data_IF_619137107727
#
_entry.id   IF_619137107727
#
_cell.length_a   1.000
_cell.length_b   1.000
_cell.length_c   1.000
_cell.angle_alpha   90.00
_cell.angle_beta   90.00
_cell.angle_gamma   90.00
#
_symmetry.space_group_name_H-M   'P 1'
#
loop_
_entity.id
_entity.type
_entity.pdbx_description
1 polymer ?
#
# COMPACT_ATOMS: atom_id res chain seq x y z
N UNK A 1 -12.19 -7.90 6.76
CA UNK A 1 -12.37 -7.08 5.15
C UNK A 1 -13.19 -5.90 5.42
N UNK A 2 -13.05 -5.24 4.48
CA UNK A 2 -13.89 -3.86 4.86
C UNK A 2 -15.26 -3.94 4.59
N UNK A 3 -16.10 -3.62 5.55
CA UNK A 3 -17.94 -4.20 5.44
C UNK A 3 -18.47 -3.37 4.42
N UNK A 4 -17.57 -2.61 3.47
CA UNK A 4 -18.66 -2.14 2.81
C UNK A 4 -17.25 -2.03 1.52
N UNK A 5 -18.18 -1.94 0.27
CA UNK A 5 -17.12 -1.76 -1.15
C UNK A 5 -16.24 -0.66 -0.99
N UNK A 6 -15.05 -0.83 -0.80
CA UNK A 6 -14.34 0.58 -1.60
C UNK A 6 -14.04 0.84 -2.80
N UNK A 7 -14.62 1.92 -3.48
CA UNK A 7 -14.00 2.24 -5.07
C UNK A 7 -12.98 2.60 -4.80
N UNK A 8 -11.66 2.35 -6.23
CA UNK A 8 -10.64 3.05 -6.04
C UNK A 8 -10.72 3.77 -7.29
N UNK A 9 -10.27 5.50 -6.88
CA UNK A 9 -10.28 6.93 -7.61
C UNK A 9 -9.19 7.32 -7.95
N UNK A 10 -9.01 7.90 -8.72
CA UNK A 10 -7.96 8.67 -9.03
C UNK A 10 -7.01 9.20 -8.06
N UNK A 11 -8.23 10.46 -7.48
CA UNK A 11 -7.28 10.88 -6.17
C UNK A 11 -7.08 10.19 -5.35
N UNK A 12 -7.08 9.16 -4.82
CA UNK A 12 -6.68 8.26 -4.22
C UNK A 12 -5.30 7.67 -4.19
N UNK A 13 -4.98 7.43 -5.35
CA UNK A 13 -3.79 7.26 -6.00
C UNK A 13 -2.74 7.96 -6.30
N UNK A 14 -3.39 9.13 -6.47
CA UNK A 14 -2.38 10.28 -6.47
C UNK A 14 -2.02 10.83 -5.12
N UNK A 15 -2.84 10.82 -3.88
CA UNK A 15 -2.47 11.19 -2.52
C UNK A 15 -1.26 10.23 -2.02
N UNK A 16 -1.99 8.75 -2.41
CA UNK A 16 -0.70 7.62 -2.03
C UNK A 16 0.24 7.68 -2.71
N UNK A 17 0.52 8.05 -3.63
CA UNK A 17 2.27 8.40 -4.45
C UNK A 17 2.70 9.64 -4.04
N UNK A 18 1.58 10.95 -3.71
CA UNK A 18 2.32 11.92 -2.87
C UNK A 18 3.19 11.30 -1.94
N UNK A 19 2.45 10.60 -0.65
CA UNK A 19 2.62 10.42 0.75
C UNK A 19 3.86 9.34 0.64
N UNK A 20 3.60 8.67 -0.66
CA UNK A 20 4.78 7.47 -0.78
C UNK A 20 6.39 8.32 -1.09
N UNK A 21 6.47 9.44 -2.23
CA UNK A 21 7.66 10.27 -2.08
C UNK A 21 8.43 11.18 -1.18
N UNK A 22 6.85 11.55 -0.23
CA UNK A 22 7.88 12.26 0.89
C UNK A 22 8.18 10.63 2.14
N UNK A 23 7.78 9.91 1.86
CA UNK A 23 8.19 9.27 3.08
C UNK A 23 9.83 8.43 2.72
N UNK A 24 10.44 8.01 4.34
CA UNK A 24 12.00 8.16 3.92
C UNK A 24 12.49 7.10 3.02
N UNK A 25 11.17 5.72 2.97
CA UNK A 25 11.51 4.74 2.27
C UNK A 25 11.20 4.95 0.87
N UNK A 26 10.79 5.82 0.39
CA UNK A 26 10.13 5.85 -1.23
C UNK A 26 8.70 5.26 -1.26
N UNK A 27 8.00 4.40 0.03
CA UNK A 27 6.68 3.74 -0.15
C UNK A 27 5.73 4.12 1.22
N UNK A 28 4.59 3.64 0.25
CA UNK A 28 3.46 3.29 0.96
C UNK A 28 2.47 2.09 1.24
N UNK A 29 2.04 1.60 2.07
CA UNK A 29 1.01 0.80 1.98
C UNK A 29 -0.50 1.20 2.42
N UNK A 30 -1.21 1.46 1.65
CA UNK A 30 -2.62 1.52 1.96
C UNK A 30 -3.94 0.25 2.69
N UNK A 31 -4.28 0.00 3.51
CA UNK A 31 -4.33 -1.11 4.29
C UNK A 31 -5.81 -1.48 3.70
N UNK A 32 -6.60 -2.00 3.27
CA UNK A 32 -8.08 -2.31 3.55
C UNK A 32 -8.70 -3.47 4.32
N UNK A 33 -7.73 -3.88 5.21
CA UNK A 33 -7.48 -4.68 6.13
C UNK A 33 -7.45 -4.55 7.63
N UNK A 34 -8.16 -5.18 8.63
CA UNK A 34 -7.47 -5.49 9.84
C UNK A 34 -6.47 -6.35 9.95
N UNK A 35 -5.60 -5.81 11.30
CA UNK A 35 -4.75 -7.01 11.80
C UNK A 35 -5.52 -8.79 11.62
N UNK A 36 -6.69 -8.83 12.22
CA UNK A 36 -7.57 -10.34 12.65
C UNK A 36 -7.64 -10.58 11.38
N UNK A 37 -8.20 -9.86 9.77
CA UNK A 37 -8.60 -10.42 8.72
C UNK A 37 -7.66 -11.56 8.08
N UNK A 38 -8.34 -12.11 8.05
CA UNK A 38 -7.95 -13.78 6.86
C UNK A 38 -6.95 -13.07 5.86
N UNK A 39 -7.06 -12.40 5.52
CA UNK A 39 -6.02 -12.08 4.17
C UNK A 39 -6.30 -10.48 4.28
N UNK A 40 -4.66 -10.35 3.87
CA UNK A 40 -4.32 -9.12 3.86
C UNK A 40 -4.58 -8.33 2.32
N UNK A 41 -5.35 -7.20 2.15
CA UNK A 41 -5.89 -6.59 0.70
C UNK A 41 -4.98 -5.40 1.25
N UNK A 42 -4.66 -4.86 0.14
CA UNK A 42 -4.07 -2.91 0.25
C UNK A 42 -3.67 -2.65 -1.03
N UNK A 43 -3.77 -1.64 -1.08
CA UNK A 43 -2.82 -0.71 -2.12
C UNK A 43 -1.21 -0.39 -1.52
N UNK A 44 -0.26 -0.84 -3.01
CA UNK A 44 1.09 -0.77 -2.80
C UNK A 44 1.43 0.73 -3.39
N UNK A 45 2.17 1.91 -2.98
CA UNK A 45 2.84 2.54 -3.67
C UNK A 45 4.20 2.71 -3.26
N UNK A 46 4.98 2.41 -4.64
CA UNK A 46 6.58 2.40 -4.31
C UNK A 46 7.11 3.03 -5.80
N UNK A 47 7.65 4.01 -4.67
CA UNK A 47 8.61 4.57 -5.96
C UNK A 47 9.37 4.92 -6.55
N UNK A 48 10.31 5.24 -7.86
CA UNK A 48 11.80 4.75 -8.20
C UNK A 48 12.69 5.02 -7.35
N UNK A 49 13.65 4.14 -7.43
CA UNK A 49 14.84 4.28 -5.98
C UNK A 49 14.25 3.79 -4.60
N UNK A 50 13.04 2.91 -4.55
CA UNK A 50 12.52 2.65 -3.66
C UNK A 50 13.17 0.92 -3.25
N UNK A 51 14.38 1.05 -2.09
CA UNK A 51 14.83 -0.25 -2.35
C UNK A 51 13.83 -1.84 -1.74
N UNK A 52 13.25 -2.60 -2.31
CA UNK A 52 12.77 -4.06 -2.28
C UNK A 52 13.99 -4.47 -1.38
N UNK A 53 13.73 -5.46 -0.19
CA UNK A 53 14.64 -6.65 0.07
C UNK A 53 14.14 -7.39 -0.65
N UNK A 54 15.11 -8.13 -1.00
CA UNK A 54 15.00 -9.80 -2.23
C UNK A 54 14.70 -10.70 -0.23
N UNK A 55 13.13 -11.14 -0.50
CA UNK A 55 12.59 -12.55 0.09
C UNK A 55 12.72 -13.55 -0.25
N UNK A 56 13.18 -14.80 0.58
CA UNK A 56 12.65 -15.90 0.29
C UNK A 56 11.92 -16.85 1.16
N UNK A 57 11.04 -17.49 1.10
CA UNK A 57 10.10 -18.09 2.42
C UNK A 57 11.21 -19.49 2.18
N UNK A 58 11.59 -20.02 3.06
CA UNK A 58 11.93 -21.51 3.44
C UNK A 58 11.21 -22.42 3.79
#
# INVERSE_FOLDING_TARGET
>A
MPKQPVFIHSSLMEQLVQEARISKRQRMNYNFHQLEDVANRMLNAIEPESYIQLHRHV
#
